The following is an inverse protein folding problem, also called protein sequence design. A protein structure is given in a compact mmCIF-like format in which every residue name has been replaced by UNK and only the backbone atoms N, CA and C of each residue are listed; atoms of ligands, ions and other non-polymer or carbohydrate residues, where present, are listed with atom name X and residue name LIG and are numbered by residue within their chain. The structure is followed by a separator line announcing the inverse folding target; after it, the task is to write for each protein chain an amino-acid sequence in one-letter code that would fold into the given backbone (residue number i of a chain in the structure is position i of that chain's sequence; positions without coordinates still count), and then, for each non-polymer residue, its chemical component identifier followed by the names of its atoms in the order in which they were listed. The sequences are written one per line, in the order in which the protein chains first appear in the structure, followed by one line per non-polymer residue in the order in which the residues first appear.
data_IF_394595370324
#
_entry.id   IF_394595370324
#
_cell.length_a   1.000
_cell.length_b   1.000
_cell.length_c   1.000
_cell.angle_alpha   90.00
_cell.angle_beta   90.00
_cell.angle_gamma   90.00
#
_symmetry.space_group_name_H-M   'P 1'
#
loop_
_entity.id
_entity.type
_entity.pdbx_description
1 polymer ?
#
# COMPACT_ATOMS: atom_id res chain seq x y z
N UNK A 1 13.09 -6.09 -7.59
CA UNK A 1 12.02 -5.90 -7.22
C UNK A 1 11.27 -5.71 -6.03
N UNK A 2 10.69 -4.66 -4.82
CA UNK A 2 10.31 -5.05 -4.56
C UNK A 2 8.77 -4.38 -4.69
N UNK A 3 7.49 -5.61 -3.66
CA UNK A 3 6.76 -5.37 -3.23
C UNK A 3 6.08 -4.94 -2.34
N UNK A 4 5.37 -3.56 -2.37
CA UNK A 4 4.98 -2.94 -1.35
C UNK A 4 4.07 -2.72 -0.65
N UNK A 5 2.80 -3.37 -1.39
CA UNK A 5 1.63 -3.98 -0.72
C UNK A 5 0.96 -5.44 -1.19
N UNK A 6 1.46 -6.06 0.06
CA UNK A 6 0.48 -7.27 -0.16
C UNK A 6 -0.26 -7.45 1.16
N UNK A 7 -1.13 -8.98 1.04
CA UNK A 7 -1.59 -9.70 2.18
C UNK A 7 -1.24 -10.88 2.27
N UNK A 8 0.33 -11.39 2.50
CA UNK A 8 0.39 -12.86 2.70
C UNK A 8 0.65 -13.37 3.81
N UNK A 9 -0.62 -12.58 4.94
CA UNK A 9 -1.33 -13.09 6.30
C UNK A 9 -2.44 -13.73 5.79
N UNK A 10 -3.48 -12.80 4.59
CA UNK A 10 -4.58 -13.74 4.88
C UNK A 10 -4.47 -14.88 4.34
N UNK A 11 -6.15 -15.78 4.60
CA UNK A 11 -6.03 -17.19 4.54
C UNK A 11 -6.12 -17.53 3.20
N UNK A 12 -6.36 -16.74 2.12
CA UNK A 12 -6.11 -17.50 0.85
C UNK A 12 -4.56 -18.18 0.55
N UNK A 13 -3.85 -17.71 1.48
CA UNK A 13 -2.61 -18.39 1.36
C UNK A 13 -2.17 -19.25 1.79
N UNK A 14 -2.92 -19.85 3.03
CA UNK A 14 -2.74 -20.86 4.38
C UNK A 14 -2.09 -21.90 3.76
N UNK A 15 -2.76 -22.53 2.49
CA UNK A 15 -2.12 -24.11 2.39
C UNK A 15 -0.56 -23.60 1.73
N UNK A 16 0.04 -22.81 0.87
CA UNK A 16 1.07 -22.82 -0.08
C UNK A 16 1.38 -21.58 0.74
N UNK A 17 1.72 -20.39 1.59
CA UNK A 17 2.31 -19.40 1.72
C UNK A 17 3.79 -19.36 1.58
N UNK A 18 4.38 -20.14 2.03
CA UNK A 18 6.35 -20.45 2.04
C UNK A 18 6.25 -20.72 0.53
N UNK A 19 5.65 -21.48 -0.35
CA UNK A 19 5.54 -21.63 -1.71
C UNK A 19 5.28 -19.93 -2.32
N UNK A 20 4.73 -20.05 -2.45
CA UNK A 20 4.29 -18.29 -3.08
C UNK A 20 5.51 -17.02 -2.53
N UNK A 21 6.11 -17.28 -1.40
CA UNK A 21 7.07 -16.55 -0.80
C UNK A 21 8.44 -16.57 -1.79
N UNK A 22 8.51 -17.90 -2.20
CA UNK A 22 9.79 -18.61 -2.60
C UNK A 22 9.59 -18.72 -4.01
N UNK A 23 8.38 -18.75 -4.79
CA UNK A 23 8.12 -18.09 -6.12
C UNK A 23 8.40 -16.68 -6.36
N UNK A 24 8.18 -15.97 -5.25
CA UNK A 24 8.40 -14.45 -5.34
C UNK A 24 10.30 -14.31 -5.12
N UNK A 25 10.62 -15.00 -4.75
CA UNK A 25 12.31 -14.76 -4.14
C UNK A 25 12.72 -15.11 -5.69
N UNK A 26 12.37 -15.99 -6.17
CA UNK A 26 12.72 -16.63 -7.46
C UNK A 26 12.35 -15.71 -8.86
N UNK A 27 11.45 -15.07 -8.60
CA UNK A 27 11.48 -14.27 -9.86
C UNK A 27 12.15 -12.51 -9.29
N UNK A 28 12.88 -13.09 -8.59
CA UNK A 28 13.64 -11.38 -8.09
C UNK A 28 12.85 -10.46 -7.37
N UNK A 29 11.89 -10.88 -6.16
CA UNK A 29 11.35 -9.83 -5.18
C UNK A 29 12.05 -9.94 -4.30
N UNK A 30 12.49 -9.01 -3.45
CA UNK A 30 13.91 -8.91 -2.67
C UNK A 30 12.89 -8.56 -1.28
N UNK A 31 12.07 -7.63 -1.24
CA UNK A 31 11.29 -7.37 -0.05
C UNK A 31 9.93 -7.89 -0.13
N UNK A 32 8.86 -8.14 0.78
CA UNK A 32 7.77 -7.98 0.43
C UNK A 32 7.17 -7.23 1.44
N UNK A 33 6.14 -5.87 1.93
CA UNK A 33 5.46 -5.78 2.71
C UNK A 33 3.84 -6.03 3.00
N UNK A 34 3.65 -6.81 3.85
CA UNK A 34 2.69 -7.43 4.40
C UNK A 34 1.74 -6.37 5.33
N UNK A 35 0.33 -5.99 4.55
CA UNK A 35 -0.38 -5.31 5.20
C UNK A 35 -1.60 -5.18 5.65
N UNK A 36 -1.58 -4.96 7.17
CA UNK A 36 -2.87 -6.08 7.81
C UNK A 36 -4.15 -4.57 7.63
N UNK A 37 -5.41 -4.83 8.14
CA UNK A 37 -6.67 -4.25 7.90
C UNK A 37 -7.79 -3.82 9.17
N UNK A 38 -7.00 -4.71 10.45
CA UNK A 38 -7.34 -4.68 11.63
C UNK A 38 -6.15 -5.32 12.66
N UNK A 39 -6.52 -5.04 14.08
CA UNK A 39 -5.91 -5.40 15.28
C UNK A 39 -5.54 -6.64 15.11
N UNK A 40 -6.44 -7.82 14.76
CA UNK A 40 -6.09 -9.16 14.69
C UNK A 40 -4.89 -9.11 13.36
N UNK A 41 -5.41 -8.92 12.17
CA UNK A 41 -4.67 -9.14 11.35
C UNK A 41 -3.51 -8.62 11.70
N UNK A 42 -3.39 -7.44 11.94
CA UNK A 42 -1.86 -6.28 12.63
C UNK A 42 -1.03 -7.67 13.17
N UNK A 43 -2.09 -9.10 14.49
CA UNK A 43 -0.69 -9.50 14.87
C UNK A 43 -0.19 -10.86 14.10
N UNK A 44 -1.06 -11.25 13.19
CA UNK A 44 -0.98 -11.91 12.33
C UNK A 44 0.17 -11.57 11.04
N UNK A 45 -0.18 -10.67 10.60
CA UNK A 45 0.82 -9.84 9.91
C UNK A 45 2.77 -9.82 10.93
N UNK A 46 2.64 -9.57 11.34
CA UNK A 46 3.85 -9.35 12.40
C UNK A 46 4.67 -10.91 12.58
N UNK A 47 3.28 -11.41 12.99
CA UNK A 47 4.03 -13.38 12.76
C UNK A 47 4.56 -13.47 11.57
N UNK A 48 3.74 -13.61 10.62
CA UNK A 48 3.82 -14.31 8.94
C UNK A 48 5.12 -13.27 8.74
N UNK A 49 5.46 -11.94 8.96
CA UNK A 49 6.90 -11.37 8.81
C UNK A 49 7.74 -11.73 9.37
N UNK A 50 7.73 -11.67 10.64
CA UNK A 50 8.87 -12.39 11.23
C UNK A 50 9.49 -13.65 11.25
N UNK A 51 8.20 -14.79 10.63
CA UNK A 51 8.72 -16.26 10.18
C UNK A 51 8.77 -16.19 9.24
N UNK A 52 8.83 -15.22 8.38
CA UNK A 52 9.34 -15.58 6.47
C UNK A 52 10.30 -14.41 5.88
N UNK A 53 10.91 -13.52 7.25
CA UNK A 53 11.94 -12.67 6.77
C UNK A 53 11.10 -11.50 5.56
N UNK A 54 9.85 -11.22 5.90
CA UNK A 54 9.45 -10.54 5.29
C UNK A 54 8.97 -8.56 6.41
N UNK A 55 8.91 -7.81 5.95
CA UNK A 55 8.24 -6.89 6.72
C UNK A 55 6.42 -6.72 6.78
N UNK A 56 6.21 -5.73 7.68
CA UNK A 56 5.14 -5.64 7.99
C UNK A 56 4.26 -4.24 8.25
N UNK A 57 3.31 -3.63 7.77
CA UNK A 57 2.49 -2.82 8.25
C UNK A 57 1.25 -3.10 9.45
N UNK A 58 0.91 -2.03 10.13
CA UNK A 58 -0.48 -2.64 11.11
C UNK A 58 -1.68 -1.00 11.08
N UNK A 59 -2.19 -1.33 10.92
CA UNK A 59 -3.14 -0.62 11.16
C UNK A 59 -5.08 -0.89 10.85
N UNK A 60 -6.35 -0.06 10.63
CA UNK A 60 -7.25 -0.52 10.82
C UNK A 60 -7.97 0.35 9.29
N UNK A 61 -8.11 -0.48 8.78
CA UNK A 61 -8.35 -0.67 7.17
C UNK A 61 -9.90 0.23 7.42
N UNK A 62 -10.41 1.14 6.33
CA UNK A 62 -11.59 2.13 6.75
C UNK A 62 -12.30 1.15 6.84
N UNK A 63 -13.21 -0.35 6.26
CA UNK A 63 -14.30 -1.68 6.32
C UNK A 63 -14.61 -1.82 8.01
N UNK A 64 -13.01 -2.06 8.59
CA UNK A 64 -12.91 -2.24 10.19
C UNK A 64 -13.19 -0.77 10.96
N UNK A 65 -12.94 -0.17 10.27
CA UNK A 65 -13.28 1.48 11.16
C UNK A 65 -14.48 1.15 12.50
N UNK A 66 -15.68 0.62 12.17
CA UNK A 66 -16.59 0.49 13.13
C UNK A 66 -16.29 -0.24 14.06
N UNK A 67 -15.43 -1.15 14.31
CA UNK A 67 -14.59 -1.96 15.23
C UNK A 67 -13.64 -1.56 16.02
N UNK A 68 -12.81 -0.22 15.34
CA UNK A 68 -12.24 0.17 15.95
C UNK A 68 -11.79 0.69 17.78
N UNK A 69 -11.34 -0.11 18.52
CA UNK A 69 -10.92 -0.14 19.95
C UNK A 69 -10.97 1.69 20.55
N UNK A 70 -11.59 1.89 21.67
CA UNK A 70 -11.41 3.44 21.56
C UNK A 70 -10.20 4.55 22.10
N UNK A 71 -9.55 3.22 22.55
CA UNK A 71 -7.81 3.88 22.61
C UNK A 71 -6.96 3.10 21.35
N UNK A 72 -6.79 3.77 20.12
CA UNK A 72 -6.39 3.50 19.05
C UNK A 72 -4.75 3.66 19.19
N UNK A 73 -4.17 4.08 19.99
CA UNK A 73 -2.61 4.27 20.27
C UNK A 73 -1.99 3.54 21.50
N UNK A 74 -3.13 3.38 22.37
CA UNK A 74 -2.68 2.15 23.26
C UNK A 74 -2.54 0.50 22.49
N UNK A 75 -3.42 0.35 21.64
CA UNK A 75 -2.96 -0.94 20.86
C UNK A 75 -2.15 -0.58 19.56
N UNK A 76 -2.25 0.47 19.15
CA UNK A 76 -1.28 0.19 17.82
C UNK A 76 0.51 0.34 18.17
N UNK A 77 0.36 1.33 19.34
CA UNK A 77 1.32 1.97 19.94
C UNK A 77 2.67 0.76 19.81
N UNK A 78 2.24 -0.53 20.74
CA UNK A 78 3.15 -1.20 21.15
C UNK A 78 3.71 -2.49 19.44
N UNK A 79 2.46 -2.64 18.16
CA UNK A 79 2.88 -2.92 17.40
C UNK A 79 3.48 -2.34 16.53
N UNK A 80 3.57 -1.11 16.44
CA UNK A 80 4.15 -0.09 15.94
C UNK A 80 5.68 0.06 16.61
N UNK A 81 6.77 -0.67 17.65
CA UNK A 81 7.30 -0.89 18.09
C UNK A 81 8.20 -2.40 17.40
N UNK A 82 7.08 -3.39 17.36
CA UNK A 82 7.44 -5.02 17.03
C UNK A 82 8.67 -4.51 15.90
N UNK A 83 9.83 -5.36 16.07
CA UNK A 83 10.51 -5.73 14.70
C UNK A 83 10.19 -5.98 13.47
N UNK A 84 10.74 -5.71 12.36
CA UNK A 84 10.19 -5.81 11.25
C UNK A 84 8.60 -5.17 10.42
N UNK A 85 7.75 -4.06 11.75
CA UNK A 85 7.10 -3.15 11.55
C UNK A 85 7.26 -2.11 10.96
N UNK A 86 7.09 -1.68 9.76
CA UNK A 86 8.23 -0.17 9.12
C UNK A 86 6.89 0.35 8.93
N UNK A 87 5.34 0.09 9.17
CA UNK A 87 4.58 1.62 8.41
C UNK A 87 3.58 1.77 9.08
N UNK A 88 2.69 2.71 9.05
CA UNK A 88 0.95 2.27 10.00
C UNK A 88 -0.10 2.22 8.79
N UNK A 89 -0.55 1.19 8.48
CA UNK A 89 -1.39 0.93 7.45
C UNK A 89 -1.82 -0.42 7.49
N UNK A 90 -3.37 -0.92 6.99
CA UNK A 90 -3.57 -0.01 5.80
C UNK A 90 -4.72 0.93 6.57
N UNK A 91 -4.73 2.29 6.40
CA UNK A 91 -5.51 3.06 6.96
C UNK A 91 -6.53 4.00 5.68
N UNK A 92 -7.26 4.75 6.31
CA UNK A 92 -7.86 5.65 5.29
C UNK A 92 -9.81 5.59 4.69
N UNK A 93 -10.33 5.79 3.69
CA UNK A 93 -11.41 6.00 3.64
C UNK A 93 -11.58 5.10 2.58
N UNK A 94 -13.07 4.67 2.22
CA UNK A 94 -13.76 3.84 1.58
C UNK A 94 -15.33 3.99 0.97
N UNK A 95 -15.50 4.92 0.27
CA UNK A 95 -16.63 5.54 -0.11
C UNK A 95 -17.52 4.76 -0.78
N UNK A 96 -16.98 3.71 -1.37
CA UNK A 96 -17.46 2.51 -2.49
C UNK A 96 -18.36 1.56 -1.76
N UNK A 97 -17.60 1.13 -1.01
CA UNK A 97 -18.10 -0.20 0.13
C UNK A 97 -19.04 0.46 1.06
N UNK A 98 -18.62 1.48 1.66
CA UNK A 98 -19.27 1.99 2.92
C UNK A 98 -19.96 0.88 3.91
N UNK A 99 -18.37 -0.14 4.15
CA UNK A 99 -18.75 -0.80 5.43
C UNK A 99 -18.86 -0.68 6.79
N UNK A 100 -18.37 0.71 6.62
CA UNK A 100 -18.46 1.62 8.20
C UNK A 100 -19.13 2.57 8.07
N UNK A 101 -19.68 3.28 9.13
CA UNK A 101 -20.17 4.57 8.97
C UNK A 101 -19.20 5.52 8.33
N UNK A 102 -19.42 6.65 7.51
CA UNK A 102 -18.25 7.81 7.21
C UNK A 102 -17.89 8.52 8.24
N UNK A 103 -18.94 8.86 8.80
CA UNK A 103 -18.00 9.63 10.33
C UNK A 103 -17.60 8.85 11.27
N UNK A 104 -17.45 7.52 11.23
CA UNK A 104 -16.53 6.58 11.96
C UNK A 104 -14.96 6.72 11.04
N UNK A 105 -14.99 6.40 9.50
CA UNK A 105 -14.06 5.95 9.30
C UNK A 105 -13.08 7.37 9.62
N UNK A 106 -14.07 9.04 8.86
CA UNK A 106 -12.87 9.84 9.31
C UNK A 106 -12.41 10.11 10.62
N UNK A 107 -13.20 9.62 11.89
CA UNK A 107 -12.73 10.02 13.14
C UNK A 107 -11.44 9.14 13.03
N UNK A 108 -11.49 7.82 12.96
CA UNK A 108 -10.59 6.46 12.92
C UNK A 108 -9.42 7.00 11.93
N UNK A 109 -9.41 7.26 10.87
CA UNK A 109 -8.58 7.64 10.02
C UNK A 109 -7.38 8.72 10.48
N UNK A 110 -8.25 10.26 11.35
CA UNK A 110 -7.48 11.49 11.51
C UNK A 110 -6.83 10.73 13.03
N UNK A 111 -7.49 9.96 13.70
CA UNK A 111 -6.66 9.42 15.01
C UNK A 111 -5.29 8.79 14.36
N UNK A 112 -5.52 7.82 13.34
CA UNK A 112 -4.29 6.72 12.64
C UNK A 112 -2.92 7.94 12.30
N UNK A 113 -3.63 9.12 11.75
CA UNK A 113 -2.55 10.17 11.17
C UNK A 113 -2.15 10.32 12.51
N UNK A 114 -2.53 11.14 13.24
CA UNK A 114 -1.72 11.38 14.62
C UNK A 114 -0.89 10.30 15.20
N UNK A 115 -1.27 9.25 14.95
CA UNK A 115 -0.59 8.08 15.23
C UNK A 115 1.18 8.29 14.61
N UNK A 116 0.51 8.36 13.33
CA UNK A 116 1.71 7.91 12.12
C UNK A 116 2.78 9.22 12.92
N UNK A 117 1.92 10.05 12.65
CA UNK A 117 3.10 11.75 13.13
C UNK A 117 4.04 11.06 14.13
N UNK A 118 2.82 10.69 15.45
CA UNK A 118 4.12 11.13 16.70
C UNK A 118 4.90 9.78 17.21
N UNK A 119 3.99 8.41 16.07
CA UNK A 119 5.30 7.65 15.91
C UNK A 119 6.36 7.47 15.01
N UNK A 120 6.38 9.00 13.52
CA UNK A 120 7.34 8.95 12.42
C UNK A 120 7.00 7.95 11.83
N UNK A 121 6.26 7.17 12.13
CA UNK A 121 5.80 5.89 10.55
C UNK A 121 5.38 6.46 9.33
N UNK A 122 5.87 5.82 8.56
CA UNK A 122 4.98 5.94 7.22
C UNK A 122 4.11 5.24 6.89
N UNK A 123 2.70 6.01 6.52
CA UNK A 123 1.71 5.97 6.34
C UNK A 123 1.44 5.18 5.19
N UNK A 124 0.29 4.29 5.02
CA UNK A 124 -0.39 3.37 3.89
C UNK A 124 -1.63 3.93 3.87
N UNK A 125 -2.43 4.02 2.83
CA UNK A 125 -3.21 5.00 2.35
C UNK A 125 -3.99 4.32 1.74
N UNK A 126 -5.45 3.82 2.24
CA UNK A 126 -6.56 3.29 0.94
C UNK A 126 -7.44 4.76 0.63
N UNK A 127 -7.79 4.45 -0.59
CA UNK A 127 -8.91 5.45 -0.84
C UNK A 127 -9.24 5.32 -1.81
N UNK A 128 -10.74 5.48 -1.59
CA UNK A 128 -11.76 5.11 -2.93
C UNK A 128 -12.95 6.02 -2.96
N UNK A 129 -13.67 6.66 -3.64
CA UNK A 129 -14.23 6.99 -3.93
C UNK A 129 -14.41 8.15 -2.91
N UNK A 130 -13.46 8.87 -2.20
CA UNK A 130 -13.44 9.64 -0.76
C UNK A 130 -12.51 10.74 -1.04
N UNK A 131 -11.67 11.47 -2.41
CA UNK A 131 -10.78 12.01 -2.43
C UNK A 131 -11.27 13.28 -1.89
N UNK A 132 -12.17 14.42 -2.24
CA UNK A 132 -12.15 15.43 -1.21
C UNK A 132 -12.18 15.32 -0.07
N UNK A 133 -12.79 14.39 0.83
CA UNK A 133 -12.60 14.57 2.53
C UNK A 133 -11.12 13.88 2.64
N UNK A 134 -10.97 12.74 2.15
CA UNK A 134 -9.58 12.47 2.22
C UNK A 134 -8.43 13.72 2.47
N UNK A 135 -8.46 14.51 1.09
CA UNK A 135 -7.31 15.63 1.13
C UNK A 135 -7.79 16.25 1.87
N UNK A 136 -8.80 16.92 2.36
CA UNK A 136 -9.16 17.73 3.40
C UNK A 136 -8.79 17.27 5.03
N UNK A 137 -9.04 15.93 5.40
CA UNK A 137 -7.91 15.37 6.60
C UNK A 137 -6.33 15.38 6.56
N UNK A 138 -5.98 15.16 5.34
CA UNK A 138 -4.77 15.29 4.91
C UNK A 138 -3.82 16.92 5.09
N UNK A 139 -5.04 17.80 4.96
CA UNK A 139 -4.69 19.23 5.00
C UNK A 139 -4.44 19.62 7.04
N UNK A 140 -5.40 18.93 7.25
CA UNK A 140 -5.45 19.39 8.62
C UNK A 140 -4.59 18.65 9.45
N UNK A 141 -4.29 17.22 9.53
CA UNK A 141 -3.24 16.12 10.37
C UNK A 141 -2.25 15.95 9.22
N UNK A 142 -2.03 15.71 8.46
CA UNK A 142 -0.24 15.90 7.72
C UNK A 142 0.88 16.87 7.98
N UNK A 143 1.82 16.68 7.96
CA UNK A 143 2.96 17.65 7.74
C UNK A 143 4.03 16.76 7.11
N UNK A 144 5.01 18.20 6.53
CA UNK A 144 6.14 17.52 5.63
C UNK A 144 7.11 16.72 5.90
N UNK A 145 7.42 16.31 7.33
CA UNK A 145 8.20 15.67 7.52
C UNK A 145 7.25 14.18 7.46
N UNK A 146 6.18 14.05 7.66
CA UNK A 146 5.58 12.76 7.40
C UNK A 146 6.00 12.00 5.96
N UNK A 147 5.67 10.74 5.83
CA UNK A 147 6.18 9.67 4.75
C UNK A 147 4.84 8.97 4.69
N UNK A 148 4.68 8.85 3.12
CA UNK A 148 3.58 8.10 2.56
C UNK A 148 2.87 7.21 1.54
N UNK A 149 2.50 6.81 1.50
CA UNK A 149 1.80 6.32 -0.16
C UNK A 149 0.15 6.13 -0.07
N UNK A 150 -0.07 6.11 -0.86
CA UNK A 150 -1.53 6.01 -1.62
C UNK A 150 -1.47 4.73 -2.43
N UNK A 151 -1.58 3.57 -1.56
CA UNK A 151 -1.59 2.19 -2.46
C UNK A 151 -2.86 2.15 -3.24
N UNK A 152 -2.63 0.79 -4.56
CA UNK A 152 -3.57 0.94 -6.00
C UNK A 152 -4.26 1.85 -6.15
N UNK A 153 -3.38 2.75 -6.13
CA UNK A 153 -3.74 4.73 -6.91
C UNK A 153 -4.58 4.11 -8.27
N UNK A 154 -6.17 4.40 -8.21
CA UNK A 154 -7.13 4.56 -9.68
C UNK A 154 -7.34 5.42 -10.10
N UNK A 155 -6.59 7.02 -9.50
CA UNK A 155 -7.03 8.18 -9.34
C UNK A 155 -7.08 8.72 -10.93
N UNK A 156 -7.33 10.17 -10.87
CA UNK A 156 -6.71 10.63 -12.16
C UNK A 156 -5.33 11.64 -12.33
N UNK A 157 -4.98 12.20 -13.58
CA UNK A 157 -4.02 12.80 -13.18
C UNK A 157 -3.81 14.37 -12.08
N UNK A 158 -4.85 14.44 -12.37
CA UNK A 158 -4.68 15.70 -11.72
C UNK A 158 -5.36 15.37 -10.17
N UNK A 159 -5.63 13.94 -9.37
CA UNK A 159 -5.26 13.77 -7.97
C UNK A 159 -4.24 12.96 -7.68
N UNK A 160 -3.44 12.74 -8.85
CA UNK A 160 -1.92 12.25 -8.56
C UNK A 160 -1.19 13.38 -8.50
N UNK A 161 -1.19 14.24 -8.76
CA UNK A 161 -0.37 15.99 -8.55
C UNK A 161 -0.79 16.46 -7.52
N UNK A 162 -2.03 16.45 -6.88
CA UNK A 162 -2.11 16.96 -5.73
C UNK A 162 -1.52 16.01 -4.40
N UNK A 163 -1.79 14.74 -4.80
CA UNK A 163 -1.42 13.34 -3.86
C UNK A 163 0.63 14.11 -3.58
N UNK A 164 1.02 13.94 -4.80
CA UNK A 164 2.25 14.00 -4.64
C UNK A 164 2.87 15.58 -4.88
N UNK A 165 2.45 16.49 -5.11
CA UNK A 165 3.02 18.09 -5.53
C UNK A 165 2.76 18.74 -3.35
N UNK A 166 1.12 18.72 -3.58
CA UNK A 166 0.74 19.55 -2.18
C UNK A 166 1.67 18.49 -1.24
N UNK A 167 1.16 16.80 -0.97
CA UNK A 167 1.56 16.56 0.21
C UNK A 167 2.39 15.97 0.34
N UNK A 168 3.70 14.92 -1.10
CA UNK A 168 4.91 14.88 -1.28
C UNK A 168 4.28 13.15 -1.05
N UNK A 169 3.35 12.55 -1.02
CA UNK A 169 3.06 11.00 -1.47
C UNK A 169 3.79 10.35 -2.75
N UNK A 170 3.70 9.21 -2.20
CA UNK A 170 4.14 8.09 -3.20
C UNK A 170 2.84 7.50 -3.72
N UNK A 171 2.68 7.17 -4.94
CA UNK A 171 1.71 6.45 -5.74
C UNK A 171 2.29 5.06 -5.73
N UNK A 172 1.72 3.79 -4.97
CA UNK A 172 1.66 2.71 -5.34
C UNK A 172 0.74 1.88 -6.26
N UNK A 173 1.48 1.49 -7.76
CA UNK A 173 1.15 1.28 -8.71
C UNK A 173 1.17 -0.77 -8.93
N UNK A 174 -0.06 -1.15 -8.96
CA UNK A 174 -0.48 -2.59 -8.89
C UNK A 174 -0.59 -3.09 -10.41
N UNK A 175 -1.39 -4.05 -10.03
CA UNK A 175 -1.48 -5.14 -11.42
C UNK A 175 -2.77 -4.15 -11.89
N UNK A 176 -3.24 -3.05 -11.79
CA UNK A 176 -4.43 -2.26 -12.43
C UNK A 176 -3.96 -1.44 -13.49
N UNK A 177 -2.86 -1.11 -13.37
CA UNK A 177 -1.93 -0.56 -14.70
C UNK A 177 -1.88 -1.37 -15.97
N UNK A 178 -1.76 -2.65 -15.96
CA UNK A 178 -2.25 -3.46 -17.51
C UNK A 178 -3.88 -4.11 -17.73
N UNK A 179 -4.26 -3.32 -17.24
CA UNK A 179 -5.63 -3.54 -17.29
C UNK A 179 -6.22 -2.57 -18.76
N UNK A 180 -7.04 -3.03 -19.55
CA UNK A 180 -7.52 -2.87 -20.72
C UNK A 180 -7.90 -1.21 -20.33
N UNK A 181 -8.88 -1.23 -19.27
CA UNK A 181 -9.38 0.31 -19.26
C UNK A 181 -9.02 1.28 -18.33
N UNK A 182 -7.60 0.69 -17.94
CA UNK A 182 -6.81 1.57 -17.30
C UNK A 182 -6.05 2.68 -17.59
N UNK A 183 -6.75 3.61 -18.46
CA UNK A 183 -6.28 4.79 -19.29
C UNK A 183 -5.78 5.68 -18.00
N UNK A 184 -7.15 6.18 -17.19
CA UNK A 184 -6.52 6.94 -16.69
C UNK A 184 -5.52 7.13 -15.65
N UNK A 185 -5.29 5.77 -14.86
CA UNK A 185 -4.07 5.44 -14.25
C UNK A 185 -2.99 5.70 -15.08
N UNK A 186 -2.77 4.77 -16.07
CA UNK A 186 -1.42 5.21 -17.17
C UNK A 186 -1.33 7.17 -17.29
N UNK A 187 -2.26 7.30 -17.63
CA UNK A 187 -2.08 8.97 -17.65
C UNK A 187 -1.75 9.79 -16.92
N UNK A 188 -2.08 9.05 -15.33
CA UNK A 188 -1.59 9.38 -14.20
C UNK A 188 -0.24 9.38 -13.98
N UNK A 189 0.33 8.19 -14.48
CA UNK A 189 1.57 7.49 -14.05
C UNK A 189 2.45 8.29 -15.27
N UNK A 190 2.41 8.50 -16.29
CA UNK A 190 2.95 9.69 -17.15
C UNK A 190 3.17 10.85 -16.66
N UNK A 191 1.88 11.28 -15.72
CA UNK A 191 2.35 12.87 -15.24
C UNK A 191 3.07 13.14 -14.33
N UNK A 192 2.94 12.44 -13.01
CA UNK A 192 3.79 12.08 -12.00
C UNK A 192 5.46 11.53 -12.55
N UNK A 193 5.83 11.01 -13.39
CA UNK A 193 6.20 10.12 -13.63
C UNK A 193 7.47 8.84 -12.45
N UNK A 194 8.53 8.28 -12.48
CA UNK A 194 8.74 7.66 -11.82
C UNK A 194 9.23 7.43 -10.64
N UNK A 195 10.17 9.06 -10.49
CA UNK A 195 10.10 10.05 -8.94
C UNK A 195 9.03 9.38 -7.63
N UNK A 196 7.79 9.16 -8.18
CA UNK A 196 6.92 9.47 -7.14
C UNK A 196 6.18 7.89 -6.79
N UNK A 197 6.70 7.11 -7.68
CA UNK A 197 6.22 5.57 -7.90
C UNK A 197 6.78 4.72 -7.21
N UNK A 198 5.97 3.61 -6.32
CA UNK A 198 6.58 2.02 -5.73
C UNK A 198 5.36 1.13 -6.55
N UNK A 199 6.30 -0.11 -6.51
CA UNK A 199 5.40 -1.07 -7.10
C UNK A 199 4.50 -1.89 -5.61
N UNK A 200 3.51 -2.91 -5.95
CA UNK A 200 3.04 -3.50 -5.34
C UNK A 200 2.05 -4.65 -6.31
N UNK A 201 1.56 -5.48 -5.90
CA UNK A 201 0.35 -6.31 -6.02
C UNK A 201 -0.55 -6.54 -5.46
N UNK A 202 -0.71 -5.95 -4.76
CA UNK A 202 -2.28 -6.14 -3.84
C UNK A 202 -2.76 -7.49 -3.79
N UNK A 203 -1.84 -8.63 -3.78
CA UNK A 203 -2.56 -9.81 -3.59
C UNK A 203 -2.71 -10.07 -1.94
N UNK A 204 -4.23 -11.45 -2.34
CA UNK A 204 -3.97 -12.13 -3.79
C UNK A 204 -5.13 -11.27 -4.62
N UNK A 205 -5.58 -10.21 -4.47
CA UNK A 205 -6.49 -9.32 -5.31
C UNK A 205 -5.72 -8.94 -6.46
N UNK A 206 -6.21 -8.34 -7.72
CA UNK A 206 -5.81 -7.36 -8.87
C UNK A 206 -4.89 -8.10 -9.63
N UNK A 207 -4.93 -9.22 -9.77
CA UNK A 207 -3.77 -10.25 -10.50
C UNK A 207 -3.18 -9.15 -12.15
N UNK A 208 -2.27 -8.70 -12.29
CA UNK A 208 -1.63 -8.79 -13.67
C UNK A 208 -2.62 -9.66 -14.76
N UNK A 209 -2.56 -8.78 -16.03
CA UNK A 209 -1.95 -9.29 -17.42
C UNK A 209 -0.96 -9.89 -17.33
N UNK A 210 -0.74 -11.17 -17.40
CA UNK A 210 -1.44 -12.39 -18.11
C UNK A 210 -2.26 -13.28 -17.07
N UNK A 211 -1.85 -13.14 -16.06
CA UNK A 211 -2.29 -13.73 -15.13
C UNK A 211 -4.10 -13.23 -14.30
N UNK A 212 -4.97 -12.36 -15.30
CA UNK A 212 -6.42 -11.97 -14.90
C UNK A 212 -6.86 -13.47 -14.65
N UNK A 213 -7.94 -13.39 -13.13
CA UNK A 213 -8.50 -14.24 -12.91
C UNK A 213 -7.94 -15.22 -12.47
N UNK A 214 -6.65 -15.08 -11.89
CA UNK A 214 -6.06 -16.30 -11.04
C UNK A 214 -5.87 -15.32 -9.72
N UNK A 215 -5.61 -16.20 -8.50
CA UNK A 215 -5.36 -15.49 -7.15
C UNK A 215 -3.98 -14.72 -7.70
N UNK A 216 -3.56 -13.61 -7.03
CA UNK A 216 -2.45 -12.76 -6.94
C UNK A 216 -1.22 -13.18 -6.20
N UNK A 217 -0.24 -12.83 -6.79
CA UNK A 217 1.23 -13.50 -5.29
C UNK A 217 1.88 -12.43 -5.69
N UNK A 218 3.07 -12.38 -5.08
CA UNK A 218 4.06 -11.41 -5.06
C UNK A 218 4.93 -11.67 -6.34
N UNK A 219 5.00 -12.59 -6.54
CA UNK A 219 5.96 -13.04 -8.02
C UNK A 219 5.62 -11.85 -9.18
N UNK A 220 3.92 -11.71 -9.23
CA UNK A 220 3.10 -10.92 -10.57
C UNK A 220 3.90 -9.81 -10.55
N UNK A 221 4.15 -9.02 -9.53
CA UNK A 221 4.81 -7.69 -9.74
C UNK A 221 5.98 -7.46 -10.86
N UNK A 222 6.50 -8.35 -10.89
CA UNK A 222 7.13 -8.62 -12.41
C UNK A 222 6.45 -7.80 -13.58
N UNK A 223 5.30 -8.28 -13.81
CA UNK A 223 4.24 -8.04 -14.64
C UNK A 223 3.62 -6.49 -14.89
N UNK A 224 3.96 -6.17 -14.14
CA UNK A 224 3.38 -4.74 -13.13
C UNK A 224 5.22 -3.53 -13.48
N UNK A 225 6.13 -4.75 -13.07
CA UNK A 225 6.98 -3.37 -13.40
C UNK A 225 7.40 -3.38 -15.12
N UNK A 226 7.40 -4.43 -15.92
CA UNK A 226 7.18 -4.34 -17.40
C UNK A 226 6.44 -3.63 -17.78
N UNK A 227 5.24 -3.75 -17.36
CA UNK A 227 4.23 -2.73 -18.28
C UNK A 227 4.53 -1.47 -17.54
N UNK A 228 4.99 -1.06 -16.93
CA UNK A 228 5.55 0.16 -16.24
C UNK A 228 6.69 0.87 -17.08
N UNK A 229 7.52 0.12 -17.36
CA UNK A 229 8.33 0.24 -18.46
C UNK A 229 8.23 0.51 -19.64
N UNK A 230 7.26 -0.53 -20.23
CA UNK A 230 7.12 -0.29 -21.33
C UNK A 230 6.15 1.00 -21.89
N UNK A 231 4.87 1.76 -20.52
CA UNK A 231 4.78 2.76 -20.66
C UNK A 231 5.24 4.17 -20.96
N UNK A 232 6.40 3.94 -19.82
CA UNK A 232 7.60 5.42 -19.58
C UNK A 232 8.56 4.68 -20.58
N UNK A 233 8.77 4.52 -21.35
CA UNK A 233 9.43 4.03 -22.15
C UNK A 233 11.25 4.00 -21.69
N UNK A 234 11.29 2.97 -20.37
CA UNK A 234 12.27 2.77 -19.76
C UNK A 234 12.75 1.66 -20.10
N UNK A 235 14.24 1.35 -19.67
CA UNK A 235 14.99 0.37 -19.53
C UNK A 235 14.15 -0.70 -17.83
N UNK A 236 14.19 -1.83 -17.99
CA UNK A 236 13.19 -2.60 -16.67
C UNK A 236 14.18 -2.47 -15.42
N UNK A 237 15.66 -2.67 -15.77
CA UNK A 237 16.08 -2.39 -14.47
C UNK A 237 16.32 -1.16 -13.75
N UNK A 238 15.87 0.13 -14.80
CA UNK A 238 16.26 1.48 -14.12
C UNK A 238 14.79 1.30 -13.59
N UNK A 239 13.41 1.35 -14.54
CA UNK A 239 12.60 1.19 -13.10
C UNK A 239 11.93 0.10 -11.87
N UNK A 240 13.25 -0.71 -12.08
CA UNK A 240 13.16 -1.63 -10.70
C UNK A 240 13.82 -0.66 -9.55
N UNK A 241 14.85 -0.29 -10.30
CA UNK A 241 16.22 0.55 -9.60
C UNK A 241 15.44 1.86 -8.69
N UNK A 242 14.63 2.39 -9.61
CA UNK A 242 14.21 3.40 -9.20
C UNK A 242 12.59 3.70 -8.38
N UNK A 243 11.93 2.36 -8.45
CA UNK A 243 11.01 2.18 -7.43
C UNK A 243 11.33 1.33 -6.18
N UNK A 244 12.28 0.81 -6.22
CA UNK A 244 13.09 -0.10 -5.20
C UNK A 244 13.68 1.26 -4.33
N UNK A 245 14.29 1.77 -4.83
CA UNK A 245 14.82 3.17 -4.38
C UNK A 245 13.46 4.19 -3.56
N UNK A 246 12.93 4.52 -4.29
CA UNK A 246 11.72 5.34 -3.71
C UNK A 246 11.02 4.57 -2.53
N UNK A 247 10.73 3.19 -2.40
CA UNK A 247 10.73 1.93 -1.40
C UNK A 247 11.29 2.18 -0.15
N UNK A 248 12.65 2.16 -0.67
CA UNK A 248 13.69 2.47 0.31
C UNK A 248 13.33 3.73 1.46
N UNK A 249 13.71 4.65 0.39
CA UNK A 249 13.18 6.11 0.90
C UNK A 249 11.95 5.90 1.90
N UNK A 250 10.89 5.03 1.40
CA UNK A 250 9.08 5.45 1.92
C UNK A 250 9.65 4.89 3.77
N UNK A 251 10.09 3.39 3.16
CA UNK A 251 9.94 2.41 4.58
C UNK A 251 11.53 1.87 5.08
N UNK A 252 12.57 2.20 4.20
CA UNK A 252 13.58 1.84 5.01
C UNK A 252 14.50 0.18 4.13
N UNK A 253 13.24 -0.33 3.60
CA UNK A 253 13.48 -1.68 2.58
C UNK A 253 14.09 -1.95 1.23
#
# INVERSE_FOLDING_TARGET
VIDTHCHLHDRAFDDDRAEVIERAREAGVRAMLTVAENLTDSRTAVEVARRYGLVAAVGIHPHNAASAPQDLARELAPLLREDGVVALGEIGLDYHYDRSPRDVQVSVFGEQLRIARDSASPAIFHQRDAFDEFTRILREEWKPAMRGVVHCFTGTPAQARVLCDEFGLFLGIGGVLTFPKAESVRDAVRDVGIGALVLETDCPYLAPVPKRGKRNEPAYVTHTAAKLAELLGLPLDEVVRATDANAFKLFGI
#
